data_IF_530779914630
#
_entry.id   IF_530779914630
#
_cell.length_a   1.000
_cell.length_b   1.000
_cell.length_c   1.000
_cell.angle_alpha   90.00
_cell.angle_beta   90.00
_cell.angle_gamma   90.00
#
_symmetry.space_group_name_H-M   'P 1'
#
loop_
_entity.id
_entity.type
_entity.pdbx_description
1 polymer ?
#
# COMPACT_ATOMS: atom_id res chain seq x y z
N UNK A 1 -34.89 5.75 -35.62
CA UNK A 1 -33.18 5.99 -35.16
C UNK A 1 -33.43 6.29 -33.65
N UNK A 2 -34.16 5.71 -32.61
CA UNK A 2 -33.95 4.41 -31.78
C UNK A 2 -31.99 4.74 -31.52
N UNK A 3 -31.73 5.15 -30.53
CA UNK A 3 -30.95 4.99 -29.68
C UNK A 3 -30.54 5.32 -28.45
N UNK A 4 -32.00 4.03 -27.61
CA UNK A 4 -31.38 4.17 -26.57
C UNK A 4 -30.19 4.02 -25.61
N UNK A 5 -29.92 5.24 -25.11
CA UNK A 5 -29.10 5.07 -24.08
C UNK A 5 -29.28 4.80 -22.96
N UNK A 6 -29.73 3.94 -22.53
CA UNK A 6 -30.34 3.22 -21.07
C UNK A 6 -29.07 1.91 -20.47
N UNK A 7 -28.13 3.18 -20.52
CA UNK A 7 -27.14 2.22 -19.41
C UNK A 7 -27.38 2.17 -17.84
N UNK A 8 -27.84 0.81 -17.88
CA UNK A 8 -28.68 0.56 -16.48
C UNK A 8 -28.15 0.30 -15.42
N UNK A 9 -28.64 0.47 -13.90
CA UNK A 9 -27.93 0.59 -12.79
C UNK A 9 -27.38 -1.18 -12.88
N UNK A 10 -26.40 -0.95 -13.20
CA UNK A 10 -25.18 -2.20 -12.46
C UNK A 10 -24.24 -1.72 -11.73
N UNK A 11 -24.68 -1.54 -10.69
CA UNK A 11 -24.03 -2.30 -9.68
C UNK A 11 -22.09 -2.01 -9.92
N UNK A 12 -21.69 -0.53 -9.67
CA UNK A 12 -20.16 -0.49 -10.14
C UNK A 12 -20.00 -0.66 -8.95
N UNK A 13 -18.89 -2.30 -8.72
CA UNK A 13 -18.30 -2.57 -7.38
C UNK A 13 -17.32 -1.23 -7.55
N UNK A 14 -17.21 -1.03 -5.89
CA UNK A 14 -16.54 0.49 -6.01
C UNK A 14 -15.65 0.36 -6.96
N UNK A 15 -15.48 1.45 -7.59
CA UNK A 15 -14.21 1.61 -8.52
C UNK A 15 -13.32 1.06 -7.80
N UNK A 16 -12.41 -0.13 -7.91
CA UNK A 16 -11.26 -0.13 -7.26
C UNK A 16 -9.73 0.64 -7.19
N UNK A 17 -10.16 1.99 -7.09
CA UNK A 17 -8.87 2.69 -7.11
C UNK A 17 -7.77 2.15 -6.29
N UNK A 18 -6.23 2.56 -7.06
CA UNK A 18 -5.32 2.55 -5.69
C UNK A 18 -5.66 3.27 -4.72
N UNK A 19 -5.82 2.69 -3.23
CA UNK A 19 -6.21 3.59 -2.31
C UNK A 19 -5.35 5.33 -2.42
N UNK A 20 -3.82 4.89 -2.35
CA UNK A 20 -2.72 5.86 -2.23
C UNK A 20 -2.78 6.85 -3.47
N UNK A 21 -3.51 6.50 -4.80
CA UNK A 21 -4.24 7.97 -5.19
C UNK A 21 -5.22 8.86 -5.18
N UNK A 22 -6.07 7.86 -3.92
CA UNK A 22 -6.88 8.83 -3.51
C UNK A 22 -6.62 9.66 -2.25
N UNK A 23 -5.66 8.84 -1.42
CA UNK A 23 -4.59 9.89 -0.72
C UNK A 23 -3.38 10.82 -0.76
N UNK A 24 -3.59 11.02 -2.47
CA UNK A 24 -2.85 11.98 -2.78
C UNK A 24 -1.36 11.81 -2.59
N UNK A 25 -0.68 10.18 -2.61
CA UNK A 25 0.94 10.30 -2.98
C UNK A 25 1.39 11.17 -4.02
N UNK A 26 2.46 11.96 -3.49
CA UNK A 26 2.99 12.38 -4.31
C UNK A 26 4.19 12.14 -5.11
N UNK A 27 4.01 10.74 -5.16
CA UNK A 27 4.37 9.57 -6.27
C UNK A 27 3.58 8.98 -7.04
N UNK A 28 2.50 8.57 -6.54
CA UNK A 28 1.19 8.48 -7.80
C UNK A 28 1.21 9.66 -8.47
N UNK A 29 1.53 11.19 -7.89
CA UNK A 29 0.89 12.31 -8.74
C UNK A 29 1.71 12.40 -9.71
N UNK A 30 3.01 12.22 -10.19
CA UNK A 30 3.88 11.85 -11.23
C UNK A 30 3.54 10.99 -12.42
N UNK A 31 2.82 9.80 -11.80
CA UNK A 31 2.27 8.78 -13.14
C UNK A 31 0.53 9.68 -13.44
N UNK A 32 -0.09 10.85 -12.50
CA UNK A 32 -0.92 10.89 -12.89
C UNK A 32 -1.55 12.49 -13.54
N UNK A 33 -0.59 12.56 -14.65
CA UNK A 33 -0.35 14.10 -15.64
C UNK A 33 -1.11 13.89 -16.53
N UNK A 34 -1.86 14.96 -16.98
CA UNK A 34 -2.55 15.14 -18.41
C UNK A 34 -2.15 14.18 -19.35
N UNK A 35 -0.98 14.44 -20.17
CA UNK A 35 -0.63 13.17 -20.68
C UNK A 35 0.37 11.99 -20.35
N UNK A 36 -0.47 11.33 -19.17
CA UNK A 36 -0.30 10.22 -18.93
C UNK A 36 -2.02 9.37 -18.78
N UNK A 37 -2.78 10.29 -18.38
CA UNK A 37 -4.23 9.68 -17.67
C UNK A 37 -4.55 8.11 -18.56
N UNK A 38 -4.50 8.25 -19.35
CA UNK A 38 -5.19 6.84 -20.07
C UNK A 38 -4.18 5.59 -19.75
N UNK A 39 -2.86 5.99 -19.39
CA UNK A 39 -2.18 4.98 -18.96
C UNK A 39 -2.23 4.88 -17.10
N UNK A 40 -2.48 5.67 -16.72
CA UNK A 40 -2.86 5.82 -15.67
C UNK A 40 -3.74 5.55 -15.04
N UNK A 41 -5.00 5.33 -16.12
CA UNK A 41 -6.63 4.59 -16.07
C UNK A 41 -6.11 3.29 -15.91
N UNK A 42 -5.49 3.24 -16.99
CA UNK A 42 -5.30 1.76 -17.25
C UNK A 42 -4.60 0.87 -16.12
N UNK A 43 -4.34 1.16 -15.51
CA UNK A 43 -3.11 0.61 -13.87
C UNK A 43 -3.87 1.18 -12.78
N UNK A 44 -4.07 2.11 -12.18
CA UNK A 44 -4.72 2.82 -10.84
C UNK A 44 -6.26 2.44 -10.74
N UNK A 45 -7.14 2.44 -12.10
CA UNK A 45 -7.56 2.24 -11.84
C UNK A 45 -8.65 0.69 -12.33
N UNK A 46 -9.14 0.05 -11.20
CA UNK A 46 -9.26 -1.50 -11.62
C UNK A 46 -8.23 -2.36 -11.37
N UNK A 47 -7.07 -2.08 -11.93
CA UNK A 47 -5.66 -3.07 -11.68
C UNK A 47 -4.25 -2.93 -10.55
N UNK A 48 -4.71 -2.07 -9.77
CA UNK A 48 -3.82 -1.55 -8.92
C UNK A 48 -2.78 -1.93 -7.84
N UNK A 49 -3.23 -3.10 -8.03
CA UNK A 49 -2.86 -4.88 -7.65
C UNK A 49 -1.36 -5.00 -8.52
N UNK A 50 -0.86 -4.67 -9.61
CA UNK A 50 0.04 -4.95 -10.63
C UNK A 50 0.64 -3.76 -10.87
N UNK A 51 0.40 -2.95 -9.73
CA UNK A 51 1.09 -1.69 -9.99
C UNK A 51 2.33 -1.77 -8.68
N UNK A 52 3.74 -1.87 -9.82
CA UNK A 52 4.75 -1.62 -8.60
C UNK A 52 5.00 -0.80 -7.67
N UNK A 53 4.57 0.41 -7.59
CA UNK A 53 4.43 1.46 -6.68
C UNK A 53 3.27 1.30 -6.06
N UNK A 54 1.97 0.51 -6.17
CA UNK A 54 0.99 0.33 -4.69
C UNK A 54 1.60 -0.50 -3.87
N UNK A 55 2.47 -1.93 -4.36
CA UNK A 55 3.10 -2.78 -3.29
C UNK A 55 4.43 -1.89 -2.57
N UNK A 56 5.25 -1.15 -3.52
CA UNK A 56 6.27 -0.26 -2.64
C UNK A 56 5.88 0.87 -1.72
N UNK A 57 4.33 1.15 -1.84
CA UNK A 57 3.85 2.02 -0.60
C UNK A 57 2.97 1.20 0.52
N UNK A 58 2.58 0.03 0.27
CA UNK A 58 2.19 -0.90 1.28
C UNK A 58 3.38 -1.41 2.00
N UNK A 59 4.79 -1.62 1.52
CA UNK A 59 6.01 -2.21 2.23
C UNK A 59 6.52 -1.28 3.19
N UNK A 60 6.72 -0.10 2.57
CA UNK A 60 6.82 1.59 3.23
C UNK A 60 6.05 1.54 4.74
N UNK A 61 4.90 1.49 4.55
CA UNK A 61 3.76 1.75 5.40
C UNK A 61 3.75 0.30 6.67
N UNK A 62 3.87 -0.55 6.44
CA UNK A 62 3.81 -1.95 6.88
C UNK A 62 5.38 -1.32 7.86
N UNK A 63 6.68 -1.49 7.27
CA UNK A 63 7.77 -0.93 7.97
C UNK A 63 7.45 0.07 8.94
N UNK A 64 7.12 0.75 8.66
CA UNK A 64 6.59 1.99 9.97
C UNK A 64 5.87 1.19 10.95
N UNK A 65 5.11 0.92 10.58
CA UNK A 65 3.87 -0.33 11.68
C UNK A 65 4.85 -0.98 12.13
N UNK A 66 5.89 -2.00 11.76
CA UNK A 66 6.63 -2.92 12.03
C UNK A 66 7.54 -2.14 13.40
N UNK A 67 7.99 -0.83 12.67
CA UNK A 67 8.82 -0.36 13.74
C UNK A 67 8.48 0.95 14.91
N UNK A 68 6.97 1.19 15.13
CA UNK A 68 6.17 1.87 15.62
C UNK A 68 5.88 -0.13 16.37
N UNK A 69 5.60 -0.49 15.97
CA UNK A 69 5.38 -1.73 17.19
C UNK A 69 6.39 -2.44 17.97
N UNK A 70 7.35 -2.28 17.06
CA UNK A 70 9.30 -2.62 18.05
C UNK A 70 9.47 -1.77 18.74
N UNK A 71 9.04 -0.41 18.75
CA UNK A 71 9.13 0.69 19.86
C UNK A 71 8.46 0.48 21.15
N UNK A 72 7.10 0.09 20.79
CA UNK A 72 5.80 0.03 21.49
C UNK A 72 6.32 -1.23 22.67
N UNK A 73 6.77 -2.51 22.24
CA UNK A 73 6.43 -4.26 22.67
C UNK A 73 7.68 -3.69 23.47
N UNK A 74 7.28 -4.58 24.44
CA UNK A 74 8.01 -4.44 26.14
C UNK A 74 9.27 -5.71 25.72
N UNK A 75 10.40 -4.55 25.78
CA UNK A 75 11.59 -5.49 25.78
C UNK A 75 12.10 -6.57 26.49
N UNK A 76 11.76 -7.64 26.12
CA UNK A 76 11.78 -8.73 27.40
C UNK A 76 13.82 -8.80 27.19
N UNK A 77 14.37 -9.20 28.40
CA UNK A 77 15.74 -9.22 28.37
C UNK A 77 16.15 -10.43 28.69
N UNK A 78 16.32 -11.65 28.61
CA UNK A 78 17.09 -12.84 29.45
C UNK A 78 18.20 -12.50 30.22
N UNK A 79 17.75 -13.25 31.00
CA UNK A 79 18.52 -13.02 32.27
C UNK A 79 19.01 -14.57 32.75
N UNK A 80 20.37 -14.87 33.14
CA UNK A 80 20.64 -16.14 33.36
C UNK A 80 21.43 -15.31 35.02
N UNK A 81 21.06 -15.81 36.67
CA UNK A 81 21.87 -15.35 37.68
C UNK A 81 21.30 -13.74 38.05
N UNK A 82 20.67 -13.34 37.46
CA UNK A 82 20.26 -11.88 37.79
C UNK A 82 20.99 -10.77 36.69
N UNK A 83 21.75 -11.58 35.84
CA UNK A 83 22.23 -10.78 34.72
C UNK A 83 21.68 -10.96 33.42
N UNK A 84 21.97 -9.89 32.85
CA UNK A 84 21.13 -9.74 31.21
C UNK A 84 22.59 -10.04 30.30
N UNK A 85 22.36 -10.95 29.33
CA UNK A 85 22.84 -11.57 29.08
C UNK A 85 22.83 -10.85 27.21
N UNK A 86 23.82 -10.87 26.54
CA UNK A 86 23.88 -10.17 25.17
C UNK A 86 23.42 -11.13 24.37
N UNK A 87 22.53 -11.16 23.77
CA UNK A 87 22.20 -12.30 22.42
C UNK A 87 22.70 -11.58 21.19
N UNK A 88 23.86 -12.78 20.52
CA UNK A 88 24.37 -12.79 19.22
C UNK A 88 23.15 -12.98 18.23
N UNK A 89 22.77 -12.65 17.35
CA UNK A 89 22.17 -13.31 16.26
C UNK A 89 22.68 -13.88 15.29
N UNK A 90 23.19 -15.46 15.39
CA UNK A 90 23.57 -16.14 14.29
C UNK A 90 22.88 -15.85 13.21
N UNK A 91 23.58 -15.58 11.78
CA UNK A 91 22.70 -15.94 10.64
C UNK A 91 22.51 -17.57 10.26
N UNK A 92 21.40 -17.70 9.49
CA UNK A 92 21.08 -19.02 8.93
C UNK A 92 20.62 -18.80 7.60
#
# INVERSE_FOLDING_TARGET
MDDDCRRGPDEAEPWSACPHINGNDLRCASRFSLGRLAQAYSVCFGSYRACPMYHRLNAEQQQVRDELAANTAPRISITAHGRALPLRRTAS
#
